data_IF_747686426252
#
_entry.id   IF_747686426252
#
_cell.length_a   1.000
_cell.length_b   1.000
_cell.length_c   1.000
_cell.angle_alpha   90.00
_cell.angle_beta   90.00
_cell.angle_gamma   90.00
#
_symmetry.space_group_name_H-M   'P 1'
#
loop_
_entity.id
_entity.type
_entity.pdbx_description
1 polymer ?
#
# COMPACT_ATOMS: atom_id res chain seq x y z
N UNK A 1 42.59 13.95 -24.26
CA UNK A 1 42.00 13.21 -22.71
C UNK A 1 40.31 13.91 -23.15
N UNK A 2 39.33 14.23 -23.75
CA UNK A 2 38.30 14.92 -23.77
C UNK A 2 37.44 13.96 -24.43
N UNK A 3 37.97 12.95 -25.11
CA UNK A 3 37.00 11.45 -25.59
C UNK A 3 36.93 10.15 -24.18
N UNK A 4 37.42 10.28 -23.83
CA UNK A 4 37.83 9.53 -22.41
C UNK A 4 36.75 10.03 -21.20
N UNK A 5 36.88 11.27 -20.93
CA UNK A 5 35.63 12.16 -20.36
C UNK A 5 34.41 12.03 -20.80
N UNK A 6 34.26 12.05 -21.72
CA UNK A 6 32.83 12.15 -22.09
C UNK A 6 32.54 10.67 -22.20
N UNK A 7 33.38 9.83 -22.40
CA UNK A 7 32.79 7.94 -22.59
C UNK A 7 32.59 7.81 -21.00
N UNK A 8 33.09 8.60 -19.98
CA UNK A 8 32.91 8.23 -18.40
C UNK A 8 31.60 8.75 -18.41
N UNK A 9 31.34 9.64 -18.44
CA UNK A 9 30.27 10.32 -18.11
C UNK A 9 28.77 9.92 -19.05
N UNK A 10 28.95 9.26 -20.12
CA UNK A 10 28.24 9.15 -20.78
C UNK A 10 27.76 7.58 -20.14
N UNK A 11 28.63 6.86 -19.69
CA UNK A 11 28.88 5.57 -18.95
C UNK A 11 27.79 5.66 -17.75
N UNK A 12 28.42 6.84 -16.66
CA UNK A 12 27.56 6.87 -15.91
C UNK A 12 25.95 7.53 -15.53
N UNK A 13 25.92 8.49 -17.00
CA UNK A 13 24.41 8.68 -16.75
C UNK A 13 23.04 7.36 -17.13
N UNK A 14 24.28 6.43 -17.91
CA UNK A 14 23.71 4.86 -18.68
C UNK A 14 23.07 4.09 -17.13
N UNK A 15 24.09 4.00 -15.91
CA UNK A 15 24.06 3.51 -14.49
C UNK A 15 22.89 4.06 -14.30
N UNK A 16 23.00 5.52 -14.38
CA UNK A 16 21.58 6.21 -13.14
C UNK A 16 20.60 5.65 -13.95
N UNK A 17 20.22 5.87 -14.76
CA UNK A 17 18.88 5.75 -15.72
C UNK A 17 18.66 4.55 -15.40
N UNK A 18 19.44 3.33 -15.54
CA UNK A 18 18.94 1.78 -15.48
C UNK A 18 18.89 1.46 -13.65
N UNK A 19 19.43 2.01 -12.69
CA UNK A 19 19.11 1.88 -11.34
C UNK A 19 17.87 2.40 -11.15
N UNK A 20 17.15 3.53 -11.68
CA UNK A 20 16.03 4.42 -10.76
C UNK A 20 14.65 3.20 -11.64
N UNK A 21 14.82 2.25 -12.16
CA UNK A 21 14.03 1.33 -13.00
C UNK A 21 13.71 0.35 -12.07
N UNK A 22 15.08 -0.20 -11.64
CA UNK A 22 14.97 -1.33 -9.97
C UNK A 22 14.17 -0.98 -8.96
N UNK A 23 14.45 0.25 -8.83
CA UNK A 23 13.59 0.56 -7.43
C UNK A 23 12.30 0.63 -7.25
N UNK A 24 11.50 0.47 -8.13
CA UNK A 24 10.15 0.52 -8.27
C UNK A 24 9.75 1.90 -8.63
N UNK A 25 8.42 1.90 -7.97
CA UNK A 25 7.28 3.68 -7.95
C UNK A 25 8.23 4.01 -6.55
N UNK A 26 8.76 5.06 -6.40
CA UNK A 26 9.16 5.91 -5.04
C UNK A 26 7.72 6.04 -4.45
N UNK A 27 6.52 5.74 -5.53
CA UNK A 27 4.72 6.02 -4.37
C UNK A 27 3.98 4.85 -4.06
N UNK A 28 4.73 3.55 -4.09
CA UNK A 28 4.09 2.12 -3.08
C UNK A 28 4.38 3.08 -2.00
N UNK A 29 3.13 3.44 -1.16
CA UNK A 29 2.84 3.11 -0.02
C UNK A 29 3.23 2.47 0.33
N UNK A 30 3.86 1.77 1.52
CA UNK A 30 4.31 0.11 1.64
C UNK A 30 2.69 0.25 2.37
N UNK A 31 2.27 -0.87 1.47
CA UNK A 31 0.89 -1.31 1.62
C UNK A 31 0.95 -1.17 2.79
N UNK A 32 -0.15 -1.04 4.10
CA UNK A 32 0.35 -1.37 5.27
C UNK A 32 -0.25 -2.77 5.45
N UNK A 33 0.30 -3.63 5.82
CA UNK A 33 0.16 -5.11 5.75
C UNK A 33 -1.14 -5.21 7.05
N UNK A 34 -0.84 -3.97 8.09
CA UNK A 34 -1.97 -4.73 9.02
C UNK A 34 -3.59 -4.24 8.48
N UNK A 35 -3.29 -2.92 8.10
CA UNK A 35 -4.63 -2.59 7.38
C UNK A 35 -5.22 -3.15 5.90
N UNK A 36 -4.25 -3.81 5.45
CA UNK A 36 -4.83 -4.75 4.50
C UNK A 36 -5.05 -5.68 4.91
N UNK A 37 -4.66 -6.68 5.85
CA UNK A 37 -5.59 -7.94 6.70
C UNK A 37 -6.60 -7.36 7.42
N UNK A 38 -6.79 -6.41 7.88
CA UNK A 38 -8.14 -5.44 8.28
C UNK A 38 -9.48 -5.33 7.44
N UNK A 39 -8.92 -4.60 6.50
CA UNK A 39 -9.80 -4.49 5.34
C UNK A 39 -10.58 -5.89 4.61
N UNK A 40 -9.38 -7.14 4.46
CA UNK A 40 -9.64 -7.90 4.21
C UNK A 40 -11.01 -8.83 5.14
N UNK A 41 -10.59 -8.72 6.17
CA UNK A 41 -11.14 -9.68 7.19
C UNK A 41 -12.59 -9.00 7.48
N UNK A 42 -12.79 -7.31 7.53
CA UNK A 42 -13.72 -6.34 7.31
C UNK A 42 -14.82 -6.92 6.14
N UNK A 43 -14.47 -7.21 5.18
CA UNK A 43 -15.10 -8.25 3.96
C UNK A 43 -15.66 -9.09 4.01
N UNK A 44 -14.82 -10.03 4.09
CA UNK A 44 -15.33 -11.35 4.91
C UNK A 44 -16.07 -11.37 5.92
N UNK A 45 -16.03 -10.64 7.01
CA UNK A 45 -17.43 -10.45 7.79
C UNK A 45 -18.50 -9.91 7.34
N UNK A 46 -18.44 -9.03 6.70
CA UNK A 46 -19.73 -8.32 5.38
C UNK A 46 -20.40 -9.56 4.99
N UNK A 47 -19.72 -10.64 4.74
CA UNK A 47 -20.06 -11.19 3.65
C UNK A 47 -20.55 -12.72 4.70
N UNK A 48 -20.92 -12.42 6.02
CA UNK A 48 -20.69 -13.37 6.40
C UNK A 48 -19.80 -14.36 7.24
N UNK A 49 -18.68 -14.35 7.20
CA UNK A 49 -18.32 -15.09 7.87
C UNK A 49 -17.61 -15.10 9.53
N UNK A 50 -18.42 -16.17 9.78
CA UNK A 50 -18.12 -16.49 10.98
C UNK A 50 -16.90 -15.90 11.64
N UNK A 51 -15.82 -16.59 11.40
CA UNK A 51 -14.42 -16.60 11.73
C UNK A 51 -14.11 -15.50 11.75
N UNK A 52 -14.31 -14.68 10.41
CA UNK A 52 -13.80 -13.51 10.07
C UNK A 52 -14.68 -11.96 11.04
N UNK A 53 -15.69 -12.22 11.38
CA UNK A 53 -16.40 -11.48 12.59
C UNK A 53 -16.08 -11.49 14.29
N UNK A 54 -15.83 -12.59 14.32
CA UNK A 54 -15.23 -13.12 15.52
C UNK A 54 -13.90 -12.10 15.55
N UNK A 55 -13.06 -12.45 14.58
CA UNK A 55 -11.66 -11.94 14.52
C UNK A 55 -11.36 -10.53 14.46
N UNK A 56 -12.41 -9.92 13.69
CA UNK A 56 -12.23 -7.89 13.25
C UNK A 56 -12.18 -7.77 14.63
N UNK A 57 -12.63 -7.45 15.99
CA UNK A 57 -12.48 -7.24 16.76
C UNK A 57 -10.49 -7.21 17.26
N UNK A 58 -10.41 -8.45 17.26
CA UNK A 58 -9.20 -9.03 17.86
C UNK A 58 -8.09 -8.21 17.10
N UNK A 59 -8.30 -8.09 15.67
CA UNK A 59 -7.24 -7.25 14.40
C UNK A 59 -7.34 -6.04 14.76
N UNK A 60 -8.56 -5.50 14.50
CA UNK A 60 -8.66 -4.31 15.09
C UNK A 60 -7.62 -3.62 16.30
N UNK A 61 -7.62 -4.51 17.30
CA UNK A 61 -6.29 -4.03 18.06
C UNK A 61 -5.42 -3.97 17.67
N UNK A 62 -4.60 -4.75 17.01
CA UNK A 62 -3.38 -4.47 16.52
C UNK A 62 -3.13 -3.00 15.66
N UNK A 63 -4.32 -2.16 15.52
CA UNK A 63 -4.11 -0.76 14.48
C UNK A 63 -3.46 -0.01 15.47
N UNK A 64 -2.88 1.15 15.48
CA UNK A 64 -2.65 2.01 16.05
C UNK A 64 -3.56 3.01 15.44
N UNK A 65 -3.43 4.34 16.00
CA UNK A 65 -4.50 5.16 15.31
C UNK A 65 -4.50 5.63 14.33
N UNK A 66 -3.27 5.98 13.42
CA UNK A 66 -3.54 6.13 12.51
C UNK A 66 -4.10 5.50 11.16
N UNK A 67 -3.78 4.18 11.51
CA UNK A 67 -4.17 2.76 10.91
C UNK A 67 -5.18 2.89 11.06
N UNK A 68 -6.21 3.06 12.36
CA UNK A 68 -7.42 3.37 12.20
C UNK A 68 -7.85 4.13 11.74
N UNK A 69 -7.83 5.37 11.60
CA UNK A 69 -8.33 6.40 11.16
C UNK A 69 -8.53 6.20 9.85
N UNK A 70 -7.36 5.31 8.93
CA UNK A 70 -7.21 5.15 7.23
C UNK A 70 -8.26 4.18 7.30
N UNK A 71 -7.91 3.42 7.99
CA UNK A 71 -9.68 1.90 8.01
C UNK A 71 -10.74 2.37 7.41
N UNK A 72 -11.03 3.23 9.04
CA UNK A 72 -12.69 3.67 9.09
C UNK A 72 -13.17 5.29 7.69
N UNK A 73 -11.94 5.54 7.21
CA UNK A 73 -11.91 6.35 6.16
C UNK A 73 -12.68 5.67 5.06
N UNK A 74 -11.62 4.61 5.02
CA UNK A 74 -11.85 3.31 3.16
C UNK A 74 -13.19 2.90 3.61
N UNK A 75 -13.74 2.46 4.97
CA UNK A 75 -14.57 1.52 5.04
C UNK A 75 -16.33 2.57 4.79
N UNK A 76 -16.12 3.70 5.36
CA UNK A 76 -16.68 4.61 4.93
C UNK A 76 -17.02 5.00 3.66
N UNK A 77 -16.02 5.50 2.99
CA UNK A 77 -15.93 5.68 1.49
C UNK A 77 -17.20 4.64 0.91
N UNK A 78 -16.31 3.28 1.03
CA UNK A 78 -17.16 2.05 0.35
C UNK A 78 -18.54 2.02 0.65
N UNK A 79 -18.83 2.48 2.03
CA UNK A 79 -20.20 2.63 2.05
C UNK A 79 -21.11 3.47 1.45
N UNK A 80 -20.63 4.18 1.28
CA UNK A 80 -21.47 5.37 0.60
C UNK A 80 -21.28 5.22 -1.14
N UNK A 81 -20.67 4.87 -1.57
CA UNK A 81 -19.77 4.12 -2.63
C UNK A 81 -21.40 3.20 -2.83
N UNK A 82 -21.31 2.22 -2.11
CA UNK A 82 -22.77 0.79 -2.35
C UNK A 82 -24.01 1.84 -2.27
N UNK A 83 -24.13 2.99 -1.09
CA UNK A 83 -25.54 3.08 -1.42
C UNK A 83 -25.73 4.11 -2.14
N UNK A 84 -25.17 4.28 -2.95
CA UNK A 84 -24.94 5.34 -4.42
C UNK A 84 -25.33 4.56 -6.07
N UNK A 85 -25.15 3.49 -5.61
CA UNK A 85 -25.53 2.14 -6.80
C UNK A 85 -26.71 1.69 -6.85
#
# INVERSE_FOLDING_TARGET
MYFLRNLVVVVMLGFFAVGSSLAGPANKISADKLVNSYLVVEELASDGNSNAVSNKKTMYSFLNEDQKKLVNKIITLRNENRVNL
#
